data_IF_410343652853
#
_entry.id   IF_410343652853
#
_cell.length_a   1.000
_cell.length_b   1.000
_cell.length_c   1.000
_cell.angle_alpha   90.00
_cell.angle_beta   90.00
_cell.angle_gamma   90.00
#
_symmetry.space_group_name_H-M   'P 1'
#
loop_
_entity.id
_entity.type
_entity.pdbx_description
1 polymer ?
#
# COMPACT_ATOMS: atom_id res chain seq x y z
N UNK A 1 10.31 12.40 -26.37
CA UNK A 1 11.06 11.40 -26.52
C UNK A 1 9.92 10.02 -25.95
N UNK A 2 9.62 8.98 -26.65
CA UNK A 2 8.81 8.12 -25.74
C UNK A 2 9.89 7.42 -24.92
N UNK A 3 8.73 7.22 -23.54
CA UNK A 3 9.63 6.64 -22.49
C UNK A 3 9.49 5.21 -22.83
N UNK A 4 10.61 4.71 -22.59
CA UNK A 4 11.34 3.30 -22.94
C UNK A 4 10.54 2.30 -21.46
N UNK A 5 9.88 1.52 -21.57
CA UNK A 5 9.44 0.72 -20.38
C UNK A 5 10.29 -0.40 -20.44
N UNK A 6 11.10 -0.96 -19.23
CA UNK A 6 11.62 -2.15 -19.29
C UNK A 6 11.08 -3.21 -19.82
N UNK A 7 11.83 -4.34 -20.57
CA UNK A 7 11.17 -5.24 -20.88
C UNK A 7 10.75 -6.55 -19.62
N UNK A 8 11.32 -6.33 -18.22
CA UNK A 8 10.94 -7.45 -17.26
C UNK A 8 10.73 -6.26 -16.01
N UNK A 9 9.93 -7.35 -15.65
CA UNK A 9 9.44 -6.59 -14.42
C UNK A 9 10.50 -6.66 -13.18
N UNK A 10 10.75 -5.56 -12.52
CA UNK A 10 11.89 -6.03 -11.37
C UNK A 10 11.00 -5.19 -10.16
N UNK A 11 10.78 -6.18 -9.44
CA UNK A 11 9.63 -5.95 -7.69
C UNK A 11 10.36 -4.57 -6.65
N UNK A 12 12.22 -4.87 -7.13
CA UNK A 12 12.59 -4.17 -5.89
C UNK A 12 12.86 -3.03 -6.11
N UNK A 13 12.83 -2.53 -7.10
CA UNK A 13 12.92 -1.07 -8.42
C UNK A 13 11.48 -0.53 -8.08
N UNK A 14 10.48 -0.96 -8.34
CA UNK A 14 9.09 -0.71 -8.22
C UNK A 14 8.12 -0.31 -6.92
N UNK A 15 8.11 -1.72 -6.23
CA UNK A 15 7.64 -1.34 -4.81
C UNK A 15 8.23 -0.20 -3.88
N UNK A 16 9.18 -0.16 -3.31
CA UNK A 16 9.50 0.93 -2.98
C UNK A 16 8.91 2.20 -2.96
N UNK A 17 9.47 2.30 -4.20
CA UNK A 17 8.47 4.31 -5.06
C UNK A 17 7.81 4.52 -4.75
N UNK A 18 6.72 3.22 -4.84
CA UNK A 18 5.14 3.37 -5.12
C UNK A 18 4.74 3.43 -3.25
N UNK A 19 5.45 2.68 -2.80
CA UNK A 19 4.92 2.66 -0.91
C UNK A 19 5.47 3.92 -0.38
N UNK A 20 6.42 4.35 -0.85
CA UNK A 20 6.67 5.79 -0.40
C UNK A 20 6.02 6.97 -1.01
N UNK A 21 5.33 7.02 -2.44
CA UNK A 21 4.24 7.65 -2.88
C UNK A 21 3.57 7.75 -2.24
N UNK A 22 2.30 6.44 -2.08
CA UNK A 22 1.42 6.43 -0.95
C UNK A 22 1.58 6.84 0.17
N UNK A 23 2.39 6.99 0.90
CA UNK A 23 2.71 7.42 1.94
C UNK A 23 3.09 9.37 1.94
N UNK A 24 3.39 9.52 1.65
CA UNK A 24 4.15 11.22 1.15
C UNK A 24 3.02 11.94 0.44
N UNK A 25 1.89 11.07 -0.68
CA UNK A 25 0.68 11.81 -0.36
C UNK A 25 -0.54 11.01 -0.03
N UNK A 26 -0.41 10.54 1.25
CA UNK A 26 -1.24 10.26 2.56
C UNK A 26 -2.53 9.91 2.04
N UNK A 27 -2.36 8.73 0.81
CA UNK A 27 -3.67 8.46 0.12
C UNK A 27 -3.90 7.44 1.50
N UNK A 28 -3.76 7.07 2.16
CA UNK A 28 -4.54 5.82 3.16
C UNK A 28 -4.89 6.96 4.23
N UNK A 29 -5.40 7.76 4.23
CA UNK A 29 -5.58 8.85 5.37
C UNK A 29 -7.06 8.85 4.82
N UNK A 30 -8.15 8.63 5.89
CA UNK A 30 -9.53 8.85 5.91
C UNK A 30 -9.70 10.14 6.32
N UNK A 31 -10.83 10.54 5.61
CA UNK A 31 -11.40 12.04 5.94
C UNK A 31 -12.75 11.92 6.20
N UNK A 32 -13.21 12.08 7.84
CA UNK A 32 -14.05 11.42 8.10
C UNK A 32 -15.37 12.33 8.25
N UNK A 33 -14.79 13.73 7.93
CA UNK A 33 -15.88 14.74 6.49
C UNK A 33 -16.27 15.22 5.54
N UNK A 34 -15.49 13.78 4.93
CA UNK A 34 -15.89 13.98 3.38
C UNK A 34 -17.24 13.44 3.23
N UNK A 35 -17.80 13.99 1.91
CA UNK A 35 -19.50 13.52 1.66
C UNK A 35 -19.16 12.37 0.67
N UNK A 36 -19.92 11.17 0.99
CA UNK A 36 -20.24 9.82 0.15
C UNK A 36 -20.40 9.10 1.12
N UNK A 37 -20.80 7.79 0.52
CA UNK A 37 -20.66 6.23 0.73
C UNK A 37 -19.74 6.08 1.32
N UNK A 38 -19.50 5.73 2.64
CA UNK A 38 -18.93 5.21 3.44
C UNK A 38 -18.09 3.66 3.46
N UNK A 39 -16.99 3.67 2.98
CA UNK A 39 -16.62 2.24 3.44
C UNK A 39 -15.14 2.02 4.09
N UNK A 40 -15.51 0.75 5.21
CA UNK A 40 -14.71 0.73 5.87
C UNK A 40 -14.35 -0.88 6.09
N UNK A 41 -12.97 -1.49 6.45
CA UNK A 41 -12.69 -2.87 6.15
C UNK A 41 -12.02 -2.98 7.20
N UNK A 42 -11.86 -4.29 8.11
CA UNK A 42 -10.98 -4.08 9.43
C UNK A 42 -10.27 -5.61 8.85
N UNK A 43 -9.08 -5.59 9.12
CA UNK A 43 -8.41 -7.25 9.31
C UNK A 43 -7.68 -7.28 10.76
N UNK A 44 -8.20 -8.17 11.99
CA UNK A 44 -7.81 -8.49 12.96
C UNK A 44 -6.71 -8.05 12.72
N UNK A 45 -6.13 -7.34 14.30
CA UNK A 45 -4.85 -7.49 14.42
C UNK A 45 -4.18 -8.57 14.65
N UNK A 46 -2.61 -8.76 14.21
CA UNK A 46 -2.10 -10.21 14.62
C UNK A 46 -1.50 -9.34 16.11
N UNK A 47 -1.07 -10.74 17.06
CA UNK A 47 -0.41 -11.18 17.96
C UNK A 47 1.26 -10.39 17.41
N UNK A 48 1.76 -10.34 19.11
CA UNK A 48 2.62 -9.39 18.79
C UNK A 48 3.92 -10.52 19.31
N UNK A 49 4.26 -11.79 17.70
CA UNK A 49 4.74 -12.72 18.54
C UNK A 49 6.37 -12.61 17.86
N UNK A 50 6.89 -11.60 17.22
CA UNK A 50 8.08 -11.07 16.80
C UNK A 50 8.29 -11.07 15.24
N UNK A 51 7.78 -11.78 14.51
CA UNK A 51 7.45 -11.84 13.10
C UNK A 51 6.28 -12.49 12.58
N UNK A 52 5.91 -12.14 11.02
CA UNK A 52 4.60 -12.29 10.45
C UNK A 52 4.96 -13.65 9.61
N UNK A 53 4.17 -14.51 9.23
CA UNK A 53 4.07 -15.85 9.00
C UNK A 53 3.52 -15.34 7.39
N UNK A 54 3.00 -16.53 6.03
CA UNK A 54 2.91 -16.63 5.02
C UNK A 54 0.97 -16.07 5.38
N UNK A 55 0.74 -16.81 6.17
CA UNK A 55 -0.77 -16.58 6.59
C UNK A 55 -1.44 -15.34 7.66
N UNK A 56 -0.31 -14.41 7.67
CA UNK A 56 -0.86 -12.52 7.97
C UNK A 56 -0.48 -12.65 5.88
N UNK A 57 -0.20 -12.78 5.56
CA UNK A 57 0.06 -12.12 3.73
C UNK A 57 -0.90 -12.46 2.95
#
# INVERSE_FOLDING_TARGET
MAREIAKAYEPQQIEPRWAEYWIQDALFRADAAAPGPVFSIVIPPPNVTGSLHIGHM
#
